data_IF_199534427687
#
_entry.id   IF_199534427687
#
_cell.length_a   1.000
_cell.length_b   1.000
_cell.length_c   1.000
_cell.angle_alpha   90.00
_cell.angle_beta   90.00
_cell.angle_gamma   90.00
#
_symmetry.space_group_name_H-M   'P 1'
#
loop_
_entity.id
_entity.type
_entity.pdbx_description
1 polymer ?
#
# COMPACT_ATOMS: atom_id res chain seq x y z
N UNK A 1 -3.70 -7.62 25.58
CA UNK A 1 -3.45 -7.21 26.85
C UNK A 1 -4.46 -6.32 26.83
N UNK A 2 -4.13 -5.55 28.47
CA UNK A 2 -5.19 -4.67 29.00
C UNK A 2 -5.77 -4.05 28.26
N UNK A 3 -5.42 -3.42 27.17
CA UNK A 3 -5.46 -2.46 26.61
C UNK A 3 -5.81 -3.43 25.30
N UNK A 4 -6.48 -4.42 25.08
CA UNK A 4 -7.30 -5.15 23.81
C UNK A 4 -6.09 -5.18 22.44
N UNK A 5 -5.11 -5.16 22.84
CA UNK A 5 -3.63 -4.80 21.88
C UNK A 5 -3.42 -6.03 21.56
N UNK A 6 -3.33 -6.85 20.51
CA UNK A 6 -2.22 -8.10 20.21
C UNK A 6 -1.35 -8.37 21.08
N UNK A 7 -1.22 -9.34 22.01
CA UNK A 7 0.13 -9.95 22.71
C UNK A 7 1.06 -10.58 21.87
N UNK A 8 0.34 -11.81 21.65
CA UNK A 8 0.76 -12.70 20.48
C UNK A 8 -0.28 -13.51 19.51
N UNK A 9 0.20 -14.02 18.11
CA UNK A 9 -0.37 -14.68 17.43
C UNK A 9 0.90 -15.63 16.75
N UNK A 10 -0.16 -17.22 17.11
CA UNK A 10 0.10 -18.22 16.91
C UNK A 10 -0.25 -19.06 15.69
N UNK A 11 -0.03 -19.64 14.75
CA UNK A 11 -0.66 -20.37 13.15
C UNK A 11 0.61 -21.50 13.38
N UNK A 12 -0.43 -22.48 13.45
CA UNK A 12 -0.02 -24.26 13.64
C UNK A 12 -0.61 -24.87 12.13
N UNK A 13 -0.25 -25.65 12.06
CA UNK A 13 -1.04 -26.49 10.80
C UNK A 13 -0.85 -28.20 11.61
N UNK A 14 -1.63 -28.62 12.35
CA UNK A 14 -1.67 -29.75 13.29
C UNK A 14 -0.38 -29.93 14.65
N UNK A 15 0.53 -30.26 14.74
CA UNK A 15 1.63 -29.94 15.82
C UNK A 15 2.95 -29.49 15.06
N UNK A 16 2.55 -28.91 13.74
CA UNK A 16 3.67 -28.15 13.26
C UNK A 16 3.30 -26.25 13.72
N UNK A 17 4.42 -26.12 14.03
CA UNK A 17 4.14 -24.78 14.30
C UNK A 17 4.56 -23.74 12.82
N UNK A 18 3.86 -22.83 12.47
CA UNK A 18 4.21 -22.48 10.87
C UNK A 18 4.23 -21.18 11.50
N UNK A 19 3.77 -20.24 12.42
CA UNK A 19 4.36 -18.57 12.69
C UNK A 19 4.04 -18.57 14.44
N UNK A 20 4.96 -17.72 14.43
CA UNK A 20 5.19 -16.91 15.86
C UNK A 20 5.11 -15.68 16.06
N UNK A 21 4.28 -14.55 16.68
CA UNK A 21 4.94 -13.21 17.03
C UNK A 21 4.43 -12.59 17.86
N UNK A 22 5.28 -12.12 18.65
CA UNK A 22 4.71 -11.73 20.04
C UNK A 22 4.84 -10.07 19.88
N UNK A 23 4.30 -9.41 20.47
CA UNK A 23 4.15 -7.73 20.07
C UNK A 23 4.45 -7.18 22.17
N UNK A 24 4.59 -5.87 21.62
CA UNK A 24 4.95 -5.32 22.73
C UNK A 24 4.48 -3.28 21.93
N UNK A 25 3.57 -2.73 23.30
CA UNK A 25 3.24 -1.22 22.66
C UNK A 25 3.95 -0.35 23.52
N UNK A 26 4.03 1.14 23.37
CA UNK A 26 3.62 1.61 24.03
C UNK A 26 2.41 2.09 25.28
N UNK A 27 2.80 3.38 26.25
CA UNK A 27 1.21 3.31 26.83
C UNK A 27 0.30 4.67 25.77
N UNK A 28 0.90 4.72 24.63
CA UNK A 28 -0.64 5.74 23.61
C UNK A 28 -0.84 4.14 22.35
N UNK A 29 -0.40 2.95 22.87
CA UNK A 29 -1.01 2.01 22.03
C UNK A 29 0.03 1.54 20.56
N UNK A 30 1.03 2.35 20.63
CA UNK A 30 2.29 1.99 19.72
C UNK A 30 2.80 0.77 19.91
N UNK A 31 2.84 0.36 18.39
CA UNK A 31 3.69 -1.30 18.44
C UNK A 31 4.98 -0.87 18.53
N UNK A 32 5.74 -1.06 20.02
CA UNK A 32 7.23 -1.27 19.79
C UNK A 32 8.11 -2.45 19.48
N UNK A 33 7.65 -3.10 19.72
CA UNK A 33 8.24 -4.30 19.14
C UNK A 33 7.95 -5.61 18.73
N UNK A 34 8.23 -6.28 17.42
CA UNK A 34 7.37 -7.75 17.07
C UNK A 34 8.82 -8.52 17.17
N UNK A 35 8.34 -9.36 17.96
CA UNK A 35 9.56 -10.73 17.71
C UNK A 35 8.78 -11.69 17.45
N UNK A 36 9.50 -12.41 16.22
CA UNK A 36 9.12 -13.43 15.27
C UNK A 36 10.31 -14.77 15.39
N UNK A 37 9.46 -15.52 14.26
CA UNK A 37 10.97 -16.73 14.51
C UNK A 37 11.89 -16.16 13.12
N UNK A 38 11.66 -15.83 12.66
CA UNK A 38 12.92 -14.57 11.69
C UNK A 38 13.91 -13.80 12.48
N UNK A 39 13.77 -13.18 13.67
CA UNK A 39 14.00 -12.06 14.66
C UNK A 39 13.05 -11.37 15.35
N UNK A 40 13.46 -9.98 15.90
CA UNK A 40 13.13 -8.67 16.09
C UNK A 40 13.00 -7.60 15.28
N UNK A 41 11.72 -6.98 15.48
CA UNK A 41 11.67 -5.53 14.65
C UNK A 41 11.31 -4.81 15.93
N UNK A 42 11.75 -4.19 15.78
CA UNK A 42 11.76 -2.74 16.68
C UNK A 42 11.20 -1.22 16.33
N UNK A 43 10.31 -0.18 16.68
CA UNK A 43 10.04 0.40 15.91
C UNK A 43 9.73 2.16 16.73
N UNK A 44 10.10 2.90 16.93
CA UNK A 44 9.92 4.00 16.86
C UNK A 44 9.14 5.43 16.39
N UNK A 45 8.24 5.92 17.32
CA UNK A 45 7.59 7.06 16.81
C UNK A 45 8.10 8.82 17.54
N UNK A 46 7.32 9.30 17.04
CA UNK A 46 7.95 10.82 17.09
C UNK A 46 6.63 11.23 18.02
N UNK A 47 6.70 12.22 18.39
CA UNK A 47 5.60 13.01 19.35
C UNK A 47 4.41 13.38 19.17
N UNK A 48 4.36 12.84 17.84
CA UNK A 48 2.95 13.21 17.13
C UNK A 48 2.55 11.66 16.89
N UNK A 49 3.07 10.53 17.92
CA UNK A 49 2.92 9.09 16.60
C UNK A 49 2.79 8.76 15.52
N UNK A 50 3.91 9.34 15.18
CA UNK A 50 4.29 9.56 13.67
C UNK A 50 5.66 7.96 13.63
N UNK A 51 5.49 7.00 12.90
CA UNK A 51 6.18 6.28 12.52
C UNK A 51 7.41 6.56 12.56
N UNK A 52 8.98 7.07 13.16
CA UNK A 52 10.36 7.16 12.16
C UNK A 52 10.59 6.66 12.51
N UNK A 53 11.41 5.00 12.70
CA UNK A 53 12.28 4.75 12.61
C UNK A 53 11.71 3.02 12.75
N UNK A 54 12.35 2.16 11.91
CA UNK A 54 12.03 0.56 12.08
C UNK A 54 13.41 -0.06 12.11
N UNK A 55 13.92 -0.96 12.95
CA UNK A 55 15.04 -1.81 12.96
C UNK A 55 14.39 -3.52 12.76
N UNK A 56 14.80 -3.63 11.31
CA UNK A 56 14.56 -5.17 10.83
C UNK A 56 15.60 -5.83 11.60
N UNK A 57 15.45 -7.09 11.17
CA UNK A 57 16.77 -7.94 11.86
C UNK A 57 17.81 -7.63 10.53
N UNK A 58 18.05 -7.07 9.68
CA UNK A 58 18.76 -7.15 8.49
C UNK A 58 18.97 -5.84 7.74
N UNK A 59 18.09 -4.72 8.24
CA UNK A 59 18.31 -3.26 7.62
C UNK A 59 17.75 -2.64 8.50
N UNK A 60 17.64 -1.31 8.51
CA UNK A 60 16.83 -0.36 8.81
C UNK A 60 16.13 0.51 8.30
N UNK A 61 14.73 1.24 8.50
CA UNK A 61 14.29 2.10 8.09
C UNK A 61 14.13 3.46 8.92
N UNK A 62 13.89 4.66 8.13
CA UNK A 62 13.85 5.93 8.78
C UNK A 62 12.78 6.51 7.64
N UNK A 63 12.20 7.30 8.54
CA UNK A 63 10.47 8.04 8.12
C UNK A 63 10.87 9.66 8.59
N UNK A 64 10.48 10.60 7.52
CA UNK A 64 10.72 11.82 7.45
C UNK A 64 8.84 12.10 7.28
N UNK A 65 8.62 13.23 7.77
CA UNK A 65 7.20 13.98 7.65
C UNK A 65 7.65 15.19 7.77
N UNK A 66 6.21 15.87 6.29
CA UNK A 66 6.66 17.52 6.65
C UNK A 66 5.28 17.59 7.77
N UNK A 67 5.11 18.82 7.45
CA UNK A 67 4.21 19.52 8.50
C UNK A 67 2.33 19.50 8.45
N UNK A 68 2.45 18.85 7.35
CA UNK A 68 1.03 18.28 7.03
C UNK A 68 0.83 16.47 7.32
N UNK A 69 1.88 15.85 7.81
CA UNK A 69 1.91 14.67 8.22
C UNK A 69 2.05 13.65 6.86
N UNK A 70 2.52 14.25 5.77
CA UNK A 70 2.89 13.46 4.47
C UNK A 70 4.55 12.89 4.60
N UNK A 71 4.95 12.01 4.47
CA UNK A 71 6.04 10.91 4.19
C UNK A 71 7.03 11.54 3.29
N UNK A 72 8.10 12.62 3.47
CA UNK A 72 8.58 13.85 2.67
C UNK A 72 9.49 13.12 2.51
N UNK A 73 10.28 12.03 3.44
CA UNK A 73 11.52 11.32 3.15
C UNK A 73 11.96 9.80 3.74
N UNK A 74 12.68 9.24 2.94
CA UNK A 74 12.21 7.78 4.04
C UNK A 74 13.90 7.54 2.97
N UNK A 75 14.69 6.58 3.99
CA UNK A 75 16.00 5.98 4.06
C UNK A 75 15.85 4.24 4.44
N UNK A 76 16.32 3.59 3.84
CA UNK A 76 16.06 2.14 3.75
C UNK A 76 17.54 1.56 3.26
N UNK A 77 17.89 0.70 3.94
CA UNK A 77 19.50 0.44 3.89
C UNK A 77 20.55 1.12 3.14
N UNK A 78 20.12 2.56 3.83
CA UNK A 78 21.32 3.55 3.31
C UNK A 78 20.62 4.57 1.58
N UNK A 79 20.15 4.11 1.18
CA UNK A 79 19.05 4.62 0.09
C UNK A 79 18.22 5.48 0.55
N UNK A 80 18.01 7.02 -0.05
CA UNK A 80 17.02 7.73 0.10
C UNK A 80 15.72 7.51 -0.87
N UNK A 81 14.76 7.76 -0.58
CA UNK A 81 13.59 8.09 -1.39
C UNK A 81 13.12 9.33 -1.02
N UNK A 82 12.46 10.47 -1.75
CA UNK A 82 12.45 12.11 -1.57
C UNK A 82 10.43 11.64 -1.65
N UNK A 83 9.96 12.82 -1.48
CA UNK A 83 8.63 12.68 -1.30
C UNK A 83 7.80 14.25 -1.65
N UNK A 84 7.49 14.26 -2.95
CA UNK A 84 7.12 15.85 -2.92
C UNK A 84 5.50 15.17 -3.46
N UNK A 85 4.44 16.55 -2.88
CA UNK A 85 2.98 16.50 -2.33
C UNK A 85 2.95 18.22 -3.01
N UNK A 86 1.52 18.23 -3.54
CA UNK A 86 1.00 19.83 -3.66
C UNK A 86 0.46 19.66 -2.49
N UNK A 87 -0.62 21.39 -3.09
CA UNK A 87 -1.44 21.64 -1.27
C UNK A 87 -2.59 20.90 -0.39
N UNK A 88 -3.06 19.94 -1.99
CA UNK A 88 -3.76 19.04 -1.40
C UNK A 88 -3.54 17.81 -1.36
N UNK A 89 -2.06 17.54 -0.90
CA UNK A 89 -2.10 16.57 0.17
C UNK A 89 -1.38 15.27 -0.60
N UNK A 90 -1.63 15.25 -2.56
CA UNK A 90 -1.52 14.75 -3.60
C UNK A 90 -0.09 14.08 -3.71
N UNK A 91 0.65 13.01 -3.79
CA UNK A 91 1.75 12.81 -4.78
C UNK A 91 2.16 13.42 -5.74
N UNK A 92 2.71 14.34 -5.81
CA UNK A 92 3.52 14.32 -7.43
C UNK A 92 4.56 14.27 -7.69
N UNK A 93 5.57 14.05 -7.09
CA UNK A 93 6.88 13.12 -7.49
C UNK A 93 7.22 12.66 -6.23
N UNK A 94 7.80 11.41 -6.82
CA UNK A 94 9.21 10.34 -6.01
C UNK A 94 10.09 10.37 -6.51
N UNK A 95 11.48 10.39 -5.50
CA UNK A 95 12.68 10.38 -6.38
C UNK A 95 12.90 9.57 -5.80
N UNK A 96 13.94 8.24 -6.19
CA UNK A 96 14.52 7.23 -6.10
C UNK A 96 15.95 7.14 -6.91
N UNK A 97 17.23 6.96 -5.95
CA UNK A 97 18.44 6.72 -6.87
C UNK A 97 18.42 7.83 -7.97
N UNK A 98 18.64 8.75 -7.47
CA UNK A 98 18.88 10.31 -7.81
C UNK A 98 17.40 10.54 -9.23
N UNK A 99 16.40 9.25 -9.44
CA UNK A 99 15.53 9.36 -10.68
C UNK A 99 14.29 9.71 -10.44
N UNK A 100 13.52 11.17 -10.47
CA UNK A 100 12.65 11.38 -10.30
C UNK A 100 11.37 10.99 -11.40
N UNK A 101 10.06 10.24 -10.75
CA UNK A 101 9.23 10.17 -11.54
C UNK A 101 8.19 10.86 -10.74
N UNK A 102 7.39 11.26 -11.88
CA UNK A 102 6.13 12.36 -11.67
C UNK A 102 5.12 11.40 -11.16
N UNK A 103 4.00 12.20 -10.60
CA UNK A 103 2.37 11.47 -10.64
C UNK A 103 1.60 12.46 -11.40
N UNK A 104 0.57 12.08 -12.03
CA UNK A 104 -0.18 13.29 -12.81
C UNK A 104 -1.67 12.34 -12.02
N UNK A 105 -2.63 13.81 -12.02
CA UNK A 105 -3.94 13.75 -11.80
C UNK A 105 -4.87 14.57 -12.76
N UNK A 106 -5.95 14.14 -12.92
CA UNK A 106 -6.86 14.91 -13.39
C UNK A 106 -7.47 15.76 -12.33
N UNK A 107 -8.64 16.66 -12.91
CA UNK A 107 -9.13 17.73 -12.17
C UNK A 107 -10.46 17.03 -10.79
N UNK A 108 -10.54 15.93 -11.32
CA UNK A 108 -11.41 15.19 -9.95
C UNK A 108 -10.25 14.38 -9.18
N UNK A 109 -9.52 14.98 -9.26
CA UNK A 109 -8.11 13.55 -8.21
C UNK A 109 -7.81 12.58 -8.70
N UNK A 110 -8.15 11.70 -9.71
CA UNK A 110 -8.24 10.72 -10.12
C UNK A 110 -6.73 10.55 -10.27
N UNK A 111 -5.38 9.26 -10.57
CA UNK A 111 -4.18 9.21 -10.90
C UNK A 111 -4.41 9.42 -12.17
N UNK A 112 -4.09 9.69 -12.85
CA UNK A 112 -3.68 9.70 -14.38
C UNK A 112 -2.05 8.62 -14.65
N UNK A 113 -1.33 9.03 -13.92
CA UNK A 113 0.13 8.42 -14.12
C UNK A 113 1.04 8.38 -12.56
N UNK A 114 1.42 7.15 -12.10
CA UNK A 114 2.29 6.84 -11.21
C UNK A 114 4.07 6.11 -12.21
N UNK A 115 4.70 5.77 -11.00
CA UNK A 115 5.95 5.08 -11.60
C UNK A 115 5.82 3.69 -12.01
N UNK A 116 4.42 3.32 -12.52
CA UNK A 116 4.24 1.75 -13.17
C UNK A 116 3.15 1.63 -14.05
N UNK A 117 1.94 2.77 -14.29
CA UNK A 117 1.05 2.71 -15.17
C UNK A 117 0.59 4.21 -15.31
N UNK A 118 -0.33 3.96 -16.47
CA UNK A 118 -0.99 4.98 -16.93
C UNK A 118 -2.97 4.56 -16.72
N UNK A 119 -3.72 5.08 -16.03
CA UNK A 119 -4.40 5.22 -15.48
C UNK A 119 -6.00 6.04 -16.75
N UNK A 120 -6.90 5.62 -17.06
CA UNK A 120 -8.00 6.18 -17.82
C UNK A 120 -9.36 5.91 -16.83
N UNK A 121 -10.26 7.06 -16.60
CA UNK A 121 -11.07 6.68 -16.18
C UNK A 121 -12.90 7.54 -16.52
N UNK A 122 -13.91 6.46 -16.43
CA UNK A 122 -15.27 7.09 -16.62
C UNK A 122 -15.59 8.07 -15.96
N UNK A 123 -16.82 9.00 -16.50
CA UNK A 123 -17.56 10.10 -16.37
C UNK A 123 -18.18 9.67 -14.51
N UNK A 124 -17.84 8.37 -13.91
CA UNK A 124 -18.02 8.23 -12.83
C UNK A 124 -16.89 7.63 -11.94
N UNK A 125 -16.06 8.37 -12.21
CA UNK A 125 -14.42 8.00 -11.93
C UNK A 125 -13.98 6.47 -11.65
N UNK A 126 -14.76 5.89 -12.47
CA UNK A 126 -14.17 4.12 -12.06
C UNK A 126 -13.24 4.09 -13.38
N UNK A 127 -11.65 3.51 -12.60
CA UNK A 127 -11.39 2.97 -13.52
C UNK A 127 -10.92 2.04 -14.83
N UNK A 128 -11.28 3.00 -15.82
CA UNK A 128 -11.52 1.31 -17.59
C UNK A 128 -10.29 1.03 -17.72
N UNK A 129 -9.52 1.81 -17.62
CA UNK A 129 -8.19 1.05 -18.21
C UNK A 129 -7.05 1.37 -17.62
N UNK A 130 -6.29 0.15 -17.63
CA UNK A 130 -4.70 0.61 -17.29
C UNK A 130 -3.86 -0.27 -18.42
N UNK A 131 -2.64 0.78 -17.75
CA UNK A 131 -1.55 0.31 -19.45
C UNK A 131 -0.17 0.39 -18.36
N UNK A 132 0.32 -0.52 -18.42
CA UNK A 132 1.90 -0.46 -17.37
C UNK A 132 2.95 -0.11 -18.30
N UNK A 133 3.59 0.14 -17.90
CA UNK A 133 5.18 0.20 -18.66
C UNK A 133 5.44 -0.57 -19.08
N UNK A 134 5.64 -2.01 -18.40
CA UNK A 134 5.97 -3.00 -19.05
C UNK A 134 5.30 -3.87 -20.10
N UNK A 135 4.10 -2.68 -21.06
CA UNK A 135 3.72 -3.16 -21.44
C UNK A 135 1.73 -4.26 -21.35
N UNK A 136 1.35 -4.31 -20.09
CA UNK A 136 0.31 -4.75 -19.71
C UNK A 136 -0.62 -3.90 -19.85
N UNK A 137 -1.67 -4.30 -20.44
CA UNK A 137 -3.08 -3.38 -20.82
C UNK A 137 -4.47 -4.60 -20.06
N UNK A 138 -4.85 -3.54 -19.11
CA UNK A 138 -5.90 -3.99 -18.59
C UNK A 138 -7.38 -3.09 -18.83
N UNK A 139 -8.18 -3.80 -19.17
CA UNK A 139 -9.43 -2.88 -19.96
C UNK A 139 -10.98 -3.67 -19.04
N UNK A 140 -11.70 -2.40 -18.15
CA UNK A 140 -12.72 -3.01 -17.15
C UNK A 140 -13.66 -2.15 -17.64
N UNK A 141 -15.22 -3.29 -17.62
CA UNK A 141 -16.19 -2.74 -17.76
C UNK A 141 -16.71 -3.17 -16.22
N UNK A 142 -17.94 -2.12 -16.60
CA UNK A 142 -18.71 -2.04 -15.49
C UNK A 142 -20.82 -1.91 -16.19
N UNK A 143 -21.75 -2.41 -15.30
CA UNK A 143 -23.01 -2.62 -15.89
C UNK A 143 -23.16 -1.22 -15.53
N UNK A 144 -24.50 -0.84 -15.18
CA UNK A 144 -25.32 -0.34 -14.87
C UNK A 144 -25.57 0.58 -13.19
N UNK A 145 -25.18 -1.03 -12.94
CA UNK A 145 -25.03 -0.59 -11.01
C UNK A 145 -23.81 -0.49 -10.38
N UNK A 146 -22.89 -0.30 -11.37
CA UNK A 146 -21.30 0.31 -11.27
C UNK A 146 -20.61 -1.11 -10.55
N UNK A 147 -21.05 -2.20 -10.93
CA UNK A 147 -20.03 -3.49 -10.65
C UNK A 147 -19.23 -3.30 -11.90
N UNK A 148 -18.18 -3.73 -11.75
CA UNK A 148 -17.00 -4.29 -12.75
C UNK A 148 -17.60 -5.87 -13.51
N UNK A 149 -18.40 -5.93 -14.45
CA UNK A 149 -18.94 -7.32 -14.87
C UNK A 149 -17.96 -7.84 -15.77
N UNK A 150 -16.59 -7.39 -16.42
CA UNK A 150 -15.72 -7.73 -17.30
C UNK A 150 -14.46 -7.39 -16.80
N UNK A 151 -13.56 -7.53 -17.43
CA UNK A 151 -11.99 -7.24 -17.20
C UNK A 151 -11.54 -7.94 -18.58
N UNK A 152 -10.49 -7.04 -19.40
CA UNK A 152 -9.68 -7.91 -20.21
C UNK A 152 -8.15 -7.67 -19.75
N UNK A 153 -7.56 -8.30 -19.88
CA UNK A 153 -5.98 -8.25 -19.64
C UNK A 153 -5.09 -8.91 -20.84
N UNK A 154 -4.78 -8.16 -21.45
CA UNK A 154 -3.58 -8.81 -22.45
C UNK A 154 -4.26 -9.63 -23.89
N UNK A 155 -5.56 -9.64 -23.90
CA UNK A 155 -6.94 -10.03 -24.39
C UNK A 155 -7.27 -11.37 -24.00
N UNK A 156 -7.08 -11.21 -22.85
CA UNK A 156 -7.67 -12.51 -21.93
C UNK A 156 -8.83 -12.08 -21.00
N UNK A 157 -9.91 -12.19 -21.34
CA UNK A 157 -11.54 -11.84 -21.16
C UNK A 157 -11.84 -12.69 -19.94
N UNK A 158 -11.88 -12.09 -18.63
CA UNK A 158 -12.89 -12.86 -17.82
C UNK A 158 -13.87 -12.11 -17.33
N UNK A 159 -15.00 -12.87 -17.31
CA UNK A 159 -16.03 -12.27 -16.81
C UNK A 159 -16.91 -12.35 -15.42
N UNK A 160 -17.27 -11.65 -14.69
CA UNK A 160 -17.65 -11.22 -12.84
C UNK A 160 -18.92 -11.67 -13.04
N UNK A 161 -19.87 -12.69 -12.51
CA UNK A 161 -21.13 -13.03 -12.02
C UNK A 161 -20.90 -12.89 -10.59
N UNK A 162 -21.80 -11.49 -10.19
CA UNK A 162 -22.18 -11.74 -9.07
C UNK A 162 -23.41 -12.17 -8.38
N UNK A 163 -23.18 -13.25 -7.16
CA UNK A 163 -24.03 -13.61 -6.57
C UNK A 163 -24.73 -13.07 -4.98
N UNK A 164 -25.48 -12.41 -4.53
CA UNK A 164 -25.53 -12.08 -3.31
C UNK A 164 -24.44 -10.37 -3.07
N UNK A 165 -24.26 -9.85 -4.09
CA UNK A 165 -22.91 -9.20 -3.71
C UNK A 165 -22.04 -9.60 -3.71
N UNK A 166 -21.37 -11.01 -3.75
CA UNK A 166 -20.34 -11.38 -4.42
C UNK A 166 -20.10 -11.81 -5.06
N UNK A 167 -18.27 -11.54 -5.89
CA UNK A 167 -18.25 -11.85 -7.44
C UNK A 167 -17.59 -13.46 -7.07
N UNK A 168 -18.30 -13.94 -8.36
CA UNK A 168 -17.92 -15.46 -8.86
C UNK A 168 -17.45 -15.25 -9.80
N UNK A 169 -16.45 -15.47 -10.40
CA UNK A 169 -15.48 -15.69 -11.66
C UNK A 169 -15.55 -16.80 -12.42
N UNK A 170 -16.11 -16.62 -13.51
CA UNK A 170 -16.10 -17.38 -14.76
C UNK A 170 -14.97 -17.19 -15.68
N UNK A 171 -14.47 -18.48 -16.29
CA UNK A 171 -13.45 -18.50 -17.20
C UNK A 171 -14.01 -18.30 -18.44
#
# INVERSE_FOLDING_TARGET
>A
DLDENFASLTVRSGDTLLSHASYAYDGNGNRIRKQALDGTTLYQYDALNQLQRVDYPAYSEELFYDKAGNRARRLVGGEEELYQYDPRNRLMALTRGGVTTPFQYDNAGNLLQDDKARYSYDAFNRTVKVETFDGNVQVNRYDAEGLRHEMEENGRLVRFIFHKGEAVVEH
#
